data_IF_871101216076
#
_entry.id   IF_871101216076
#
_cell.length_a   1.000
_cell.length_b   1.000
_cell.length_c   1.000
_cell.angle_alpha   90.00
_cell.angle_beta   90.00
_cell.angle_gamma   90.00
#
_symmetry.space_group_name_H-M   'P 1'
#
loop_
_entity.id
_entity.type
_entity.pdbx_description
1 polymer ?
#
# COMPACT_ATOMS: atom_id res chain seq x y z
N UNK A 1 9.35 -11.80 -1.18
CA UNK A 1 10.34 -11.42 -2.41
C UNK A 1 9.18 -11.08 -3.13
N UNK A 2 7.94 -12.04 -2.93
CA UNK A 2 6.59 -11.88 -3.77
C UNK A 2 5.92 -10.30 -3.46
N UNK A 3 5.44 -10.30 -2.16
CA UNK A 3 5.12 -8.66 -1.44
C UNK A 3 5.75 -7.87 -1.97
N UNK A 4 7.25 -7.24 -2.16
CA UNK A 4 8.34 -6.42 -2.32
C UNK A 4 7.76 -6.06 -3.89
N UNK A 5 7.52 -7.26 -4.91
CA UNK A 5 7.35 -7.10 -6.23
C UNK A 5 5.52 -6.11 -6.14
N UNK A 6 4.63 -7.01 -5.26
CA UNK A 6 3.28 -6.47 -5.23
C UNK A 6 2.92 -5.30 -4.69
N UNK A 7 3.94 -4.19 -3.64
CA UNK A 7 3.62 -3.00 -3.43
C UNK A 7 4.00 -2.07 -4.38
N UNK A 8 5.33 -2.64 -4.95
CA UNK A 8 5.05 -1.56 -6.59
C UNK A 8 4.61 -1.77 -7.46
N UNK A 9 3.60 -2.56 -7.70
CA UNK A 9 2.60 -2.44 -8.62
C UNK A 9 1.49 -1.85 -8.05
N UNK A 10 1.36 -1.69 -6.72
CA UNK A 10 0.12 -1.34 -6.45
C UNK A 10 0.05 0.31 -6.05
N UNK A 11 1.42 0.41 -6.37
CA UNK A 11 1.96 2.34 -6.36
C UNK A 11 2.07 2.42 -7.94
N UNK A 12 2.63 1.94 -8.85
CA UNK A 12 2.68 2.00 -9.90
C UNK A 12 1.70 1.98 -10.97
N UNK A 13 0.46 1.16 -10.81
CA UNK A 13 -0.44 0.79 -11.76
C UNK A 13 -1.26 1.94 -12.23
N UNK A 14 -1.76 2.80 -10.40
CA UNK A 14 -3.17 3.98 -10.57
C UNK A 14 -2.22 5.36 -11.21
N UNK A 15 -1.09 5.71 -11.00
CA UNK A 15 -0.46 6.56 -11.89
C UNK A 15 -0.18 6.20 -13.26
N UNK A 16 0.19 4.53 -13.71
CA UNK A 16 0.29 4.76 -15.26
C UNK A 16 -1.13 5.09 -16.01
N UNK A 17 -2.08 5.14 -14.95
CA UNK A 17 -3.76 5.05 -15.51
C UNK A 17 -3.89 6.66 -16.16
N UNK A 18 -2.56 7.79 -15.70
CA UNK A 18 -2.46 9.03 -15.98
C UNK A 18 -2.41 8.91 -17.33
N UNK A 19 -2.17 8.31 -18.10
CA UNK A 19 -1.89 8.56 -19.68
C UNK A 19 -2.79 8.51 -20.41
N UNK A 20 -4.06 7.74 -19.73
CA UNK A 20 -5.48 7.83 -20.22
C UNK A 20 -6.53 8.99 -20.29
N UNK A 21 -5.61 10.21 -19.81
CA UNK A 21 -6.36 11.41 -19.86
C UNK A 21 -6.00 12.24 -20.54
N UNK A 22 -4.56 12.19 -21.06
CA UNK A 22 -3.70 13.25 -22.23
C UNK A 22 -3.70 12.56 -23.24
N UNK A 23 -3.58 11.26 -23.76
CA UNK A 23 -3.33 10.59 -25.36
C UNK A 23 -3.83 9.28 -25.21
N UNK A 24 -5.07 9.56 -26.25
CA UNK A 24 -5.67 8.76 -27.22
C UNK A 24 -5.37 8.03 -28.12
N UNK A 25 -4.13 8.61 -28.57
CA UNK A 25 -3.95 7.47 -29.89
C UNK A 25 -3.15 6.15 -29.89
N UNK A 26 -2.40 6.03 -28.91
CA UNK A 26 -2.51 4.58 -27.98
C UNK A 26 -2.85 4.16 -27.42
N UNK A 27 -4.59 4.18 -27.48
CA UNK A 27 -5.21 3.14 -26.07
C UNK A 27 -4.86 1.88 -26.20
N UNK A 28 -4.77 1.12 -27.24
CA UNK A 28 -4.59 -0.28 -27.35
C UNK A 28 -3.44 -0.99 -26.75
N UNK A 29 -2.02 0.17 -27.36
CA UNK A 29 -0.61 -0.42 -26.50
C UNK A 29 -0.76 -0.20 -25.35
N UNK A 30 -1.28 0.95 -24.54
CA UNK A 30 -1.51 0.81 -23.13
C UNK A 30 -2.04 0.11 -22.20
N UNK A 31 -3.49 -0.17 -23.32
CA UNK A 31 -3.91 -1.36 -22.42
C UNK A 31 -3.47 -3.11 -22.54
N UNK A 32 -2.64 -2.87 -23.32
CA UNK A 32 -1.90 -4.19 -23.45
C UNK A 32 -0.47 -4.36 -22.72
N UNK A 33 0.23 -2.89 -22.10
CA UNK A 33 1.32 -2.92 -21.12
C UNK A 33 0.21 -3.24 -19.35
N UNK A 34 -0.82 -2.65 -19.54
CA UNK A 34 -1.88 -2.68 -17.95
C UNK A 34 -2.14 -3.98 -17.67
N UNK A 35 -2.44 -4.67 -18.91
CA UNK A 35 -2.86 -6.54 -18.95
C UNK A 35 -1.71 -6.88 -18.58
N UNK A 36 -0.17 -6.55 -18.86
CA UNK A 36 1.08 -7.07 -18.28
C UNK A 36 1.28 -6.93 -17.23
N UNK A 37 1.00 -5.52 -16.73
CA UNK A 37 1.94 -5.61 -15.65
C UNK A 37 0.14 -5.44 -13.99
N UNK A 38 -0.73 -6.00 -14.95
CA UNK A 38 -1.79 -6.80 -13.80
C UNK A 38 -1.55 -8.15 -13.86
N UNK A 39 -1.04 -8.63 -15.06
CA UNK A 39 -0.75 -10.30 -15.11
C UNK A 39 0.43 -10.49 -13.89
N UNK A 40 1.53 -9.50 -14.08
CA UNK A 40 2.11 -9.32 -13.20
C UNK A 40 2.41 -9.08 -11.58
N UNK A 41 1.00 -8.49 -11.48
CA UNK A 41 0.68 -8.17 -10.16
C UNK A 41 -0.08 -9.62 -9.54
N UNK A 42 -0.78 -10.51 -10.56
CA UNK A 42 -1.55 -11.64 -10.04
C UNK A 42 -0.58 -12.88 -10.00
N UNK A 43 0.51 -12.62 -10.59
CA UNK A 43 1.63 -13.39 -10.10
C UNK A 43 2.60 -13.79 -8.65
N UNK A 44 2.24 -12.11 -8.26
CA UNK A 44 2.82 -12.07 -6.62
C UNK A 44 2.10 -12.75 -5.72
N UNK A 45 0.68 -13.33 -6.23
CA UNK A 45 -0.48 -13.85 -5.37
C UNK A 45 -0.89 -13.12 -3.91
N UNK A 46 0.01 -11.61 -3.75
CA UNK A 46 -0.71 -11.05 -2.33
C UNK A 46 -1.85 -10.87 -2.23
N UNK A 47 -2.62 -10.84 -1.54
CA UNK A 47 -3.72 -10.71 -1.26
C UNK A 47 -4.12 -9.10 -1.07
N UNK A 48 -3.09 -8.95 -0.35
CA UNK A 48 -2.97 -7.22 0.04
C UNK A 48 -3.08 -6.12 -0.47
N UNK A 49 -2.33 -6.94 -1.86
CA UNK A 49 -2.30 -6.24 -2.82
C UNK A 49 -3.13 -5.91 -3.83
N UNK A 50 -3.87 -6.63 -4.07
CA UNK A 50 -5.06 -7.04 -5.06
C UNK A 50 -6.21 -6.15 -4.33
N UNK A 51 -6.68 -5.81 -3.22
CA UNK A 51 -7.23 -4.56 -2.30
C UNK A 51 -6.60 -3.65 -2.37
N UNK A 52 -5.44 -3.34 -2.40
CA UNK A 52 -4.52 -2.15 -2.59
C UNK A 52 -5.11 -1.90 -3.71
N UNK A 53 -4.58 -2.48 -5.14
CA UNK A 53 -4.97 -1.80 -6.64
C UNK A 53 -6.71 -1.63 -6.54
N UNK A 54 -7.44 -2.51 -6.15
CA UNK A 54 -8.87 -2.68 -6.33
C UNK A 54 -9.58 -1.46 -5.70
N UNK A 55 -9.24 -0.38 -4.72
CA UNK A 55 -9.15 0.75 -4.13
C UNK A 55 -8.86 2.18 -4.49
N UNK A 56 -7.26 1.74 -5.25
CA UNK A 56 -6.96 2.88 -6.12
C UNK A 56 -7.34 3.03 -7.09
N UNK A 57 -7.87 1.80 -8.22
CA UNK A 57 -8.46 2.10 -9.03
C UNK A 57 -10.40 2.25 -9.13
N UNK A 58 -10.95 2.30 -8.11
CA UNK A 58 -11.94 2.54 -7.18
C UNK A 58 -12.01 3.59 -7.26
N UNK A 59 -10.93 4.31 -6.47
CA UNK A 59 -11.12 5.85 -6.10
C UNK A 59 -10.71 7.02 -7.66
N UNK A 60 -9.49 6.56 -8.53
CA UNK A 60 -9.40 6.49 -9.65
C UNK A 60 -10.84 7.17 -10.14
N UNK A 61 -11.51 6.05 -10.91
CA UNK A 61 -13.17 6.06 -11.24
C UNK A 61 -14.04 6.78 -10.63
N UNK A 62 -13.93 7.31 -9.36
CA UNK A 62 -15.19 7.99 -8.66
C UNK A 62 -14.36 9.64 -9.29
N UNK A 63 -13.08 9.98 -8.93
CA UNK A 63 -12.76 10.99 -9.69
C UNK A 63 -12.21 11.31 -10.22
N UNK A 64 -12.23 10.73 -11.92
CA UNK A 64 -11.76 11.00 -13.08
C UNK A 64 -13.08 10.63 -14.08
N UNK A 65 -13.70 9.61 -13.60
CA UNK A 65 -14.67 9.04 -15.07
C UNK A 65 -16.03 9.60 -14.56
N UNK A 66 -16.66 10.23 -15.85
CA UNK A 66 -17.60 10.78 -15.45
C UNK A 66 -19.18 9.29 -15.67
N UNK A 67 -19.95 9.31 -15.07
CA UNK A 67 -21.07 7.87 -14.93
C UNK A 67 -21.13 7.15 -16.02
N UNK A 68 -20.94 7.60 -17.48
CA UNK A 68 -21.26 7.11 -18.69
C UNK A 68 -19.72 6.16 -19.38
N UNK A 69 -18.62 6.85 -18.60
CA UNK A 69 -17.58 6.13 -19.44
C UNK A 69 -17.01 5.09 -17.77
N UNK A 70 -17.53 4.76 -16.82
CA UNK A 70 -17.40 3.89 -15.58
C UNK A 70 -17.35 2.53 -16.45
N UNK A 71 -18.27 2.07 -17.25
CA UNK A 71 -19.17 1.33 -17.99
C UNK A 71 -17.79 0.72 -19.14
N UNK A 72 -17.15 1.69 -19.75
CA UNK A 72 -16.49 1.22 -20.71
C UNK A 72 -15.05 0.59 -20.15
N UNK A 73 -14.42 1.59 -18.89
CA UNK A 73 -13.39 1.48 -17.94
C UNK A 73 -13.60 0.25 -16.93
N UNK A 74 -14.78 0.05 -16.42
CA UNK A 74 -15.43 -1.24 -15.73
C UNK A 74 -15.03 -2.37 -16.37
N UNK A 75 -14.20 -2.94 -17.00
CA UNK A 75 -13.79 -3.72 -17.73
C UNK A 75 -12.95 -3.87 -17.05
N UNK A 76 -11.99 -3.09 -16.81
CA UNK A 76 -10.42 -3.21 -15.87
C UNK A 76 -11.03 -3.12 -14.35
N UNK A 77 -11.96 -3.06 -13.80
CA UNK A 77 -12.40 -3.54 -12.56
C UNK A 77 -12.82 -4.80 -12.36
N UNK A 78 -13.54 -5.04 -13.74
CA UNK A 78 -14.33 -6.52 -13.74
C UNK A 78 -12.56 -7.98 -14.14
N UNK A 79 -11.85 -7.28 -14.71
CA UNK A 79 -10.83 -7.77 -14.56
C UNK A 79 -10.07 -7.95 -13.54
N UNK A 80 -9.96 -6.73 -12.47
CA UNK A 80 -9.70 -7.08 -11.08
C UNK A 80 -10.59 -8.36 -9.93
N UNK A 81 -11.69 -7.82 -10.72
CA UNK A 81 -12.91 -9.42 -9.99
C UNK A 81 -12.80 -10.43 -10.34
N UNK A 82 -12.21 -11.10 -11.39
CA UNK A 82 -11.94 -11.92 -11.80
C UNK A 82 -10.59 -12.92 -11.62
N UNK A 83 -9.85 -12.50 -10.90
CA UNK A 83 -8.79 -13.42 -10.65
C UNK A 83 -9.18 -13.84 -9.03
N UNK A 84 -10.39 -12.84 -8.23
CA UNK A 84 -11.18 -13.01 -7.18
C UNK A 84 -11.98 -14.11 -7.15
N UNK A 85 -12.64 -14.57 -8.69
CA UNK A 85 -13.67 -15.40 -8.83
C UNK A 85 -13.46 -16.61 -9.84
N UNK A 86 -12.74 -16.31 -10.33
CA UNK A 86 -11.71 -17.68 -11.46
C UNK A 86 -10.58 -18.45 -10.89
N UNK A 87 -10.26 -18.22 -9.73
CA UNK A 87 -9.23 -18.86 -8.98
C UNK A 87 -9.76 -19.70 -7.70
N UNK A 88 -10.86 -20.26 -7.87
CA UNK A 88 -11.73 -21.22 -6.75
C UNK A 88 -10.86 -22.37 -7.60
N UNK A 89 -10.43 -22.45 -8.39
CA UNK A 89 -10.28 -24.30 -8.77
C UNK A 89 -8.72 -24.46 -9.40
N UNK A 90 -8.42 -23.33 -10.14
CA UNK A 90 -6.29 -23.48 -10.82
C UNK A 90 -5.87 -23.43 -9.40
N UNK A 91 -6.23 -22.48 -8.43
CA UNK A 91 -4.96 -22.20 -7.25
C UNK A 91 -5.24 -23.41 -6.43
N UNK A 92 -6.30 -24.50 -6.82
CA UNK A 92 -6.32 -25.54 -5.88
C UNK A 92 -5.32 -26.66 -5.95
N UNK A 93 -4.99 -26.95 -7.31
CA UNK A 93 -3.99 -27.81 -7.66
C UNK A 93 -2.39 -27.17 -7.43
N UNK A 94 -2.44 -26.01 -7.19
CA UNK A 94 -1.00 -25.06 -7.01
C UNK A 94 -0.83 -25.71 -5.17
N UNK A 95 -1.62 -25.26 -4.58
CA UNK A 95 -2.45 -25.51 -3.51
C UNK A 95 -2.03 -26.96 -2.85
N UNK A 96 -2.63 -27.72 -3.75
CA UNK A 96 -2.78 -29.32 -3.19
C UNK A 96 -0.90 -29.53 -3.45
N UNK A 97 -0.44 -29.50 -3.98
CA UNK A 97 0.82 -29.66 -4.04
C UNK A 97 1.63 -28.50 -2.68
N UNK A 98 1.35 -27.16 -2.70
CA UNK A 98 1.78 -27.15 -0.86
C UNK A 98 1.19 -27.44 -0.11
N UNK A 99 -0.05 -28.12 -0.05
CA UNK A 99 -0.93 -28.35 1.19
C UNK A 99 -0.42 -29.85 1.95
N UNK A 100 0.05 -31.03 1.06
CA UNK A 100 1.06 -31.99 1.38
C UNK A 100 2.17 -31.66 1.94
N UNK A 101 2.63 -30.57 2.20
CA UNK A 101 3.63 -29.70 2.74
C UNK A 101 3.52 -29.07 4.00
N UNK A 102 2.61 -28.58 4.29
CA UNK A 102 1.75 -27.63 5.40
C UNK A 102 0.47 -27.24 5.33
N UNK A 103 -0.62 -27.05 5.93
CA UNK A 103 -2.36 -27.08 6.78
C UNK A 103 -1.95 -25.72 5.87
N UNK A 104 -2.81 -25.01 4.66
CA UNK A 104 -2.91 -24.07 4.23
C UNK A 104 -4.58 -23.37 4.51
N UNK A 105 -5.32 -23.82 4.55
CA UNK A 105 -6.42 -23.37 4.75
C UNK A 105 -6.73 -22.63 6.46
N UNK A 106 -5.93 -23.30 7.42
CA UNK A 106 -5.65 -22.75 8.70
C UNK A 106 -4.89 -21.75 8.89
N UNK A 107 -5.60 -20.30 8.57
CA UNK A 107 -4.56 -18.98 9.17
C UNK A 107 -4.56 -18.72 10.39
N UNK A 108 -4.66 -19.44 11.18
CA UNK A 108 -3.64 -19.83 12.89
C UNK A 108 -2.26 -19.28 12.64
N UNK A 109 -2.01 -19.38 11.15
CA UNK A 109 0.16 -18.64 11.41
C UNK A 109 -0.89 -17.27 11.77
N UNK A 110 -1.26 -16.16 10.76
CA UNK A 110 -1.65 -14.85 10.87
C UNK A 110 -1.94 -14.96 12.40
N UNK A 111 -3.13 -15.33 12.78
CA UNK A 111 -3.61 -14.94 14.53
C UNK A 111 -2.68 -15.25 15.14
N UNK A 112 -1.91 -15.92 15.41
CA UNK A 112 -0.82 -16.38 16.41
C UNK A 112 0.39 -15.18 16.45
N UNK A 113 0.62 -14.58 15.05
CA UNK A 113 1.81 -13.66 15.18
C UNK A 113 0.70 -12.16 15.44
N UNK A 114 -0.42 -11.93 14.96
CA UNK A 114 -1.39 -10.75 15.51
C UNK A 114 -1.60 -10.75 17.29
N UNK A 115 -1.50 -12.03 17.48
CA UNK A 115 -1.72 -12.06 19.24
C UNK A 115 -0.35 -12.05 19.55
N UNK A 116 0.81 -12.12 19.41
CA UNK A 116 2.10 -11.85 19.59
C UNK A 116 2.37 -10.12 19.37
N UNK A 117 1.95 -9.91 18.42
CA UNK A 117 2.23 -8.67 18.13
C UNK A 117 1.68 -7.59 19.60
N UNK A 118 0.07 -7.79 19.43
CA UNK A 118 -0.68 -7.00 20.64
C UNK A 118 0.19 -7.29 22.01
N UNK A 119 0.31 -8.52 22.38
CA UNK A 119 0.88 -9.03 23.45
C UNK A 119 1.80 -8.12 23.87
N UNK A 120 3.21 -8.18 22.60
CA UNK A 120 4.55 -7.31 22.95
C UNK A 120 4.17 -6.04 23.13
N UNK A 121 2.94 -5.22 22.17
CA UNK A 121 2.54 -3.44 22.60
C UNK A 121 2.35 -3.60 24.01
N UNK A 122 1.49 -4.59 25.07
CA UNK A 122 1.53 -4.30 26.13
C UNK A 122 2.45 -4.36 26.93
N UNK A 123 3.33 -5.23 26.94
CA UNK A 123 4.64 -5.18 27.65
C UNK A 123 5.52 -4.21 27.43
N UNK A 124 5.21 -3.76 26.56
CA UNK A 124 6.16 -2.33 26.47
C UNK A 124 5.15 -1.29 25.76
N UNK A 125 4.20 -0.32 26.26
CA UNK A 125 3.42 0.55 25.69
C UNK A 125 3.85 1.53 25.09
N UNK A 126 4.82 2.10 26.17
CA UNK A 126 5.23 3.51 25.76
C UNK A 126 6.39 3.61 24.21
N UNK A 127 7.44 2.54 24.25
CA UNK A 127 8.74 2.36 23.26
C UNK A 127 8.47 1.67 22.92
N UNK A 128 7.46 0.61 22.89
CA UNK A 128 7.64 -1.29 22.36
C UNK A 128 8.83 -2.05 22.54
N UNK A 129 9.31 -2.93 21.98
CA UNK A 129 10.46 -3.51 22.25
C UNK A 129 11.50 -3.67 21.60
N UNK A 130 11.51 -2.34 21.22
CA UNK A 130 12.73 -1.77 19.78
C UNK A 130 12.90 -2.13 18.46
N UNK A 131 13.09 -1.22 17.84
CA UNK A 131 13.17 -1.34 16.55
C UNK A 131 13.83 -2.00 15.82
N UNK A 132 13.35 -3.09 14.62
CA UNK A 132 13.62 -3.94 13.94
C UNK A 132 13.50 -5.32 15.00
N UNK A 133 12.72 -5.21 16.45
CA UNK A 133 12.36 -6.41 17.02
C UNK A 133 11.67 -7.11 16.58
N UNK A 134 10.66 -6.88 15.86
CA UNK A 134 9.73 -8.09 15.41
C UNK A 134 10.09 -9.52 14.90
N UNK A 135 11.13 -9.40 13.89
CA UNK A 135 11.26 -10.88 13.42
C UNK A 135 12.10 -11.34 14.62
N UNK A 136 12.94 -10.89 15.31
CA UNK A 136 13.38 -11.85 17.03
C UNK A 136 12.19 -12.35 17.74
N UNK A 137 11.29 -11.27 17.56
CA UNK A 137 10.31 -11.73 18.36
C UNK A 137 9.33 -13.10 17.88
N UNK A 138 9.07 -13.13 16.68
CA UNK A 138 8.17 -13.77 16.16
C UNK A 138 9.20 -15.06 16.02
N UNK A 139 10.57 -14.77 15.72
CA UNK A 139 10.92 -16.50 15.52
C UNK A 139 11.19 -16.52 16.72
N UNK A 140 11.44 -16.37 18.19
CA UNK A 140 11.83 -16.79 19.19
C UNK A 140 10.16 -17.27 19.96
N UNK A 141 8.82 -16.79 19.68
CA UNK A 141 7.83 -17.17 20.63
C UNK A 141 7.56 -17.87 19.53
N UNK A 142 7.20 -18.01 17.84
CA UNK A 142 6.56 -18.75 17.19
C UNK A 142 7.54 -19.73 16.58
N UNK A 143 8.70 -19.96 16.72
CA UNK A 143 10.02 -20.44 15.67
C UNK A 143 9.67 -20.59 14.21
N UNK A 144 9.42 -18.96 14.10
CA UNK A 144 9.04 -18.51 12.07
C UNK A 144 9.91 -17.83 11.55
N UNK A 145 11.29 -18.00 11.76
CA UNK A 145 12.10 -17.43 10.81
C UNK A 145 11.82 -16.01 9.44
N UNK A 146 12.25 -14.77 9.83
CA UNK A 146 12.27 -14.03 8.18
C UNK A 146 10.75 -13.87 8.50
N UNK A 147 10.23 -13.76 9.69
CA UNK A 147 8.46 -13.27 9.32
C UNK A 147 8.51 -11.93 9.84
N UNK A 148 7.25 -11.11 9.91
CA UNK A 148 7.19 -9.96 10.06
C UNK A 148 5.32 -10.00 10.86
N UNK A 149 5.00 -9.28 11.23
CA UNK A 149 3.83 -8.89 12.07
C UNK A 149 2.92 -8.64 10.87
N UNK A 150 2.55 -8.58 9.63
CA UNK A 150 1.81 -8.50 8.39
C UNK A 150 0.36 -7.49 8.70
N UNK A 151 1.26 -6.28 9.26
CA UNK A 151 0.48 -5.19 9.68
C UNK A 151 1.10 -4.73 10.10
N UNK A 152 1.31 -2.90 9.16
CA UNK A 152 2.63 -2.28 9.62
C UNK A 152 1.81 -1.20 10.99
N UNK A 153 0.41 -1.19 11.65
CA UNK A 153 0.34 -0.53 12.68
C UNK A 153 0.43 -1.41 13.78
N UNK A 154 0.38 -2.67 13.58
CA UNK A 154 0.85 -3.21 14.58
C UNK A 154 2.51 -3.77 14.75
N UNK A 155 2.97 -3.87 13.83
CA UNK A 155 4.52 -3.25 13.67
C UNK A 155 5.19 -2.51 14.08
N UNK A 156 4.67 -0.86 14.00
CA UNK A 156 4.57 0.16 14.74
C UNK A 156 4.43 0.17 16.36
N UNK A 157 3.10 -0.44 16.86
CA UNK A 157 2.97 -0.75 18.30
C UNK A 157 3.68 -1.45 18.65
N UNK A 158 4.03 -2.42 18.40
CA UNK A 158 5.06 -3.34 19.21
C UNK A 158 6.25 -3.13 18.98
N UNK A 159 6.70 -2.52 18.40
CA UNK A 159 8.23 -2.43 18.44
C UNK A 159 8.62 -0.84 18.27
N UNK A 160 7.59 0.58 18.58
CA UNK A 160 7.56 1.25 19.17
C UNK A 160 6.88 2.09 20.09
N UNK A 161 5.94 1.26 20.32
CA UNK A 161 4.90 1.99 21.12
C UNK A 161 3.71 2.26 20.95
N UNK A 162 3.23 3.72 21.92
CA UNK A 162 2.25 4.64 21.07
C UNK A 162 3.39 5.87 21.04
N UNK A 163 4.69 5.72 21.27
CA UNK A 163 4.96 7.06 21.02
C UNK A 163 5.52 6.71 19.68
N UNK A 164 5.85 5.75 18.73
CA UNK A 164 5.73 5.45 17.21
C UNK A 164 4.52 5.58 16.67
N UNK A 165 3.07 5.22 17.29
CA UNK A 165 2.21 5.40 16.58
C UNK A 165 1.39 7.18 16.43
N UNK A 166 1.73 7.96 17.49
CA UNK A 166 1.95 9.41 17.37
C UNK A 166 2.86 9.95 16.11
N UNK A 167 4.26 9.68 16.05
CA UNK A 167 4.96 10.05 15.52
C UNK A 167 4.66 9.51 13.84
N UNK A 168 3.84 8.33 13.69
CA UNK A 168 3.33 8.41 12.42
C UNK A 168 2.12 9.05 12.02
N UNK A 169 1.46 8.98 13.12
CA UNK A 169 0.16 9.74 12.95
C UNK A 169 0.58 11.63 12.17
N UNK A 170 1.39 11.60 12.87
CA UNK A 170 2.30 13.01 12.61
C UNK A 170 2.75 12.81 11.06
N UNK A 171 3.15 12.09 10.89
CA UNK A 171 4.01 11.57 9.31
C UNK A 171 2.66 12.09 8.30
N UNK A 172 1.55 11.21 8.85
CA UNK A 172 0.35 10.84 8.15
C UNK A 172 -0.07 12.09 7.86
N UNK A 173 -0.08 13.16 9.03
CA UNK A 173 -0.97 14.06 8.75
C UNK A 173 -0.31 15.14 8.27
N UNK A 174 1.04 15.29 7.53
CA UNK A 174 2.01 16.17 6.92
C UNK A 174 1.60 15.41 5.62
N UNK A 175 1.51 13.72 5.03
CA UNK A 175 1.06 13.51 3.54
C UNK A 175 0.20 13.87 3.21
N UNK A 176 -1.23 14.12 4.43
CA UNK A 176 -2.67 14.31 3.81
C UNK A 176 -1.95 15.97 3.42
N UNK A 177 -1.29 16.88 4.40
CA UNK A 177 -0.85 18.13 3.84
C UNK A 177 -0.71 19.12 2.56
N UNK A 178 0.39 17.80 2.29
CA UNK A 178 1.22 18.04 1.16
C UNK A 178 -0.19 17.32 -0.69
N UNK A 179 -1.18 15.97 0.02
CA UNK A 179 -1.86 15.64 -0.93
C UNK A 179 -2.84 16.67 -1.12
N UNK A 180 -3.69 17.15 -0.24
CA UNK A 180 -4.94 18.23 -0.50
C UNK A 180 -4.50 19.18 -1.65
N UNK A 181 -3.56 18.73 -2.56
CA UNK A 181 -4.14 19.55 -3.96
C UNK A 181 -4.77 18.90 -4.87
N UNK A 182 -6.23 19.41 -5.15
CA UNK A 182 -6.94 18.46 -5.74
C UNK A 182 -7.20 19.23 -7.94
N UNK A 183 -6.00 19.70 -7.74
CA UNK A 183 -6.46 20.75 -9.14
C UNK A 183 -5.59 19.99 -10.31
N UNK A 184 -4.75 19.21 -10.17
CA UNK A 184 -3.90 18.65 -10.94
C UNK A 184 -4.09 16.76 -10.96
N UNK A 185 -4.49 16.50 -12.38
CA UNK A 185 -4.87 14.89 -13.25
C UNK A 185 -3.53 14.13 -12.29
N UNK A 186 -1.99 14.71 -12.41
CA UNK A 186 -1.33 14.18 -11.93
C UNK A 186 -1.18 13.32 -10.35
N UNK A 187 -1.54 13.93 -9.34
CA UNK A 187 -1.45 14.71 -8.21
C UNK A 187 -2.04 13.53 -7.76
N UNK A 188 -3.57 13.79 -8.47
CA UNK A 188 -4.74 12.88 -7.74
C UNK A 188 -4.54 11.20 -8.29
N UNK A 189 -3.92 10.89 -9.65
CA UNK A 189 -2.99 9.36 -9.74
C UNK A 189 -2.03 9.44 -8.56
N UNK A 190 -1.35 9.94 -7.93
CA UNK A 190 -0.49 9.46 -6.94
C UNK A 190 -1.45 9.45 -5.75
N UNK A 191 -2.05 10.18 -5.51
CA UNK A 191 -2.81 9.91 -4.13
C UNK A 191 -3.91 9.14 -4.14
N UNK A 192 -4.26 8.19 -5.44
CA UNK A 192 -4.95 7.09 -5.58
C UNK A 192 -4.15 6.25 -5.25
N UNK A 193 -2.28 6.13 -5.63
CA UNK A 193 -1.71 5.13 -5.44
C UNK A 193 -1.27 5.00 -3.86
N UNK A 194 -0.84 6.30 -3.57
CA UNK A 194 -0.78 6.36 -2.12
C UNK A 194 -1.88 6.03 -1.15
N UNK A 195 -3.29 6.02 -1.62
CA UNK A 195 -4.35 5.38 -0.20
C UNK A 195 -3.96 3.68 -0.62
N UNK A 196 -4.20 3.24 -2.19
CA UNK A 196 -4.07 1.83 -2.16
C UNK A 196 -2.83 1.52 -1.55
N UNK A 197 -1.71 2.15 -1.67
CA UNK A 197 -0.31 1.24 -1.08
C UNK A 197 -0.36 1.33 0.40
N UNK A 198 -1.33 2.19 1.32
CA UNK A 198 -1.70 2.60 2.44
C UNK A 198 -2.37 1.09 2.87
N UNK A 199 -3.58 0.90 2.07
CA UNK A 199 -4.10 -0.15 2.32
C UNK A 199 -3.62 -1.67 2.14
N UNK A 200 -2.60 -1.40 1.31
CA UNK A 200 -1.78 -3.04 1.12
C UNK A 200 -1.17 -3.36 2.19
N UNK A 201 -0.65 -2.16 3.28
CA UNK A 201 -0.08 -1.88 3.95
C UNK A 201 -0.37 -2.88 5.37
N UNK A 202 -2.04 -2.39 5.65
CA UNK A 202 -2.36 -2.84 6.43
C UNK A 202 -2.38 -4.57 7.14
N UNK A 203 -2.31 -5.13 5.39
CA UNK A 203 -1.68 -6.57 5.70
C UNK A 203 -0.05 -6.84 5.36
N UNK A 204 0.18 -5.83 4.96
CA UNK A 204 1.92 -6.18 4.76
C UNK A 204 2.81 -5.28 5.49
N UNK A 205 3.83 -5.16 5.74
CA UNK A 205 4.54 -4.47 5.91
C UNK A 205 6.39 -4.02 5.25
N UNK A 206 5.80 -3.53 3.93
CA UNK A 206 6.99 -3.37 3.04
C UNK A 206 7.44 -1.67 3.06
N UNK A 207 7.14 -0.83 4.08
CA UNK A 207 8.14 0.35 4.63
C UNK A 207 8.98 0.10 5.59
N UNK A 208 9.29 -1.24 6.25
CA UNK A 208 10.07 -1.80 6.67
C UNK A 208 11.54 -1.93 5.87
N UNK A 209 11.14 -2.30 4.14
CA UNK A 209 12.03 -2.24 2.99
C UNK A 209 12.14 -1.01 2.54
N UNK A 210 13.82 -0.48 2.73
CA UNK A 210 14.24 0.69 2.43
C UNK A 210 14.21 0.92 0.87
N UNK A 211 13.81 0.35 0.00
CA UNK A 211 13.58 0.36 -1.30
C UNK A 211 12.35 1.21 -1.33
N UNK A 212 11.18 0.57 -0.87
CA UNK A 212 9.67 0.90 -0.99
C UNK A 212 9.55 1.87 -0.07
N UNK A 213 10.27 2.29 1.06
CA UNK A 213 10.27 3.77 1.14
C UNK A 213 10.74 4.68 0.73
N UNK A 214 11.99 4.67 -0.26
CA UNK A 214 12.60 5.42 -1.56
C UNK A 214 11.43 6.11 -2.90
N UNK A 215 10.59 4.83 -2.89
CA UNK A 215 9.64 5.17 -3.81
C UNK A 215 8.70 5.92 -3.68
N UNK A 216 8.17 5.81 -2.07
CA UNK A 216 7.25 6.34 -1.53
C UNK A 216 6.98 7.72 -1.58
N UNK A 217 8.69 8.02 -0.47
CA UNK A 217 8.65 9.31 -0.55
C UNK A 217 9.35 10.16 -2.06
N UNK A 218 9.54 9.31 -2.67
CA UNK A 218 9.51 9.82 -3.93
C UNK A 218 8.62 10.62 -4.53
N UNK A 219 7.32 9.60 -4.88
CA UNK A 219 6.12 10.58 -5.23
C UNK A 219 5.55 11.50 -3.97
N UNK A 220 5.58 11.81 -2.84
CA UNK A 220 5.42 12.55 -2.11
C UNK A 220 6.24 13.84 -2.61
N UNK A 221 7.55 13.83 -2.72
CA UNK A 221 8.30 14.85 -3.11
C UNK A 221 8.22 15.75 -4.62
N UNK A 222 7.64 14.57 -5.76
CA UNK A 222 7.08 14.96 -6.64
C UNK A 222 5.80 16.07 -6.25
N UNK A 223 4.80 15.33 -5.63
CA UNK A 223 3.60 15.96 -5.78
C UNK A 223 4.16 17.84 -4.95
N UNK A 224 5.03 17.68 -3.87
CA UNK A 224 5.16 19.02 -3.32
C UNK A 224 6.22 19.48 -4.39
N UNK A 225 6.63 19.46 -5.60
CA UNK A 225 7.27 20.16 -6.54
C UNK A 225 5.91 21.00 -7.31
N UNK A 226 5.31 20.16 -7.72
CA UNK A 226 3.93 20.73 -7.98
C UNK A 226 3.21 21.39 -6.63
N UNK A 227 3.78 21.83 -5.59
CA UNK A 227 2.67 22.58 -4.91
C UNK A 227 3.58 24.07 -4.49
N UNK A 228 5.33 23.95 -4.81
CA UNK A 228 5.64 25.43 -4.83
C UNK A 228 4.75 26.41 -5.31
N UNK A 229 4.61 27.35 -4.91
CA UNK A 229 3.88 28.77 -5.10
C UNK A 229 2.70 28.79 -4.45
N UNK A 230 1.90 27.65 -3.82
CA UNK A 230 0.69 28.04 -2.53
C UNK A 230 1.05 29.03 -1.31
N UNK A 231 0.30 29.88 -1.05
CA UNK A 231 0.40 30.86 -0.25
C UNK A 231 0.22 29.91 1.34
N UNK A 232 -0.13 28.21 1.61
CA UNK A 232 0.08 27.46 2.80
C UNK A 232 1.61 27.09 3.14
N UNK A 233 2.64 27.49 1.97
CA UNK A 233 3.81 26.89 2.32
C UNK A 233 4.92 28.33 2.83
N UNK A 234 4.27 29.14 2.65
CA UNK A 234 4.83 30.15 3.26
C UNK A 234 4.83 30.32 4.66
N UNK A 235 6.08 29.53 5.14
CA UNK A 235 6.80 29.61 6.81
C UNK A 235 6.16 30.39 7.38
N UNK A 236 4.92 30.92 8.24
CA UNK A 236 5.08 32.58 8.75
C UNK A 236 5.94 32.19 9.82
N UNK A 237 7.29 32.66 9.46
CA UNK A 237 8.01 32.60 10.68
C UNK A 237 7.55 34.26 11.49
N UNK A 238 6.66 34.16 11.84
CA UNK A 238 6.37 35.48 12.82
C UNK A 238 7.45 35.32 13.58
N UNK A 239 8.56 36.38 13.06
CA UNK A 239 9.55 37.20 13.92
C UNK A 239 8.90 37.89 15.22
N UNK A 240 9.05 37.21 16.05
CA UNK A 240 8.88 37.93 17.34
C UNK A 240 10.00 38.88 17.94
N UNK A 241 9.86 40.29 16.95
CA UNK A 241 10.79 40.63 17.81
C UNK A 241 10.06 41.53 19.26
N UNK A 242 10.99 41.38 20.16
CA UNK A 242 10.83 41.36 21.15
C UNK A 242 11.53 43.18 21.37
N UNK A 243 10.32 44.21 21.56
CA UNK A 243 11.25 45.83 21.91
C UNK A 243 11.50 45.04 23.22
#
# INVERSE_FOLDING_TARGET
MSNILASIYVLLIPIALYKYINKKRAFFIYLLIDILNFLGLLMTLSRGAYLGVFISILLFSIVFLRKKRVLRYGGLLLLISTPILLYKNKFYSIILKYLKGRNFFNDRSRHQIYALGWEKFKQGPIFGQGIKSSEYMINHYLHRPYAHYHNFLLQIAATLGIVGLILFTVIVYHWVKILNKRNNSLILCIVCSIIGVLTHQLFDVSFDLFFFGVYFYTLIGVVEIYRQGDEDDCLKMKIIVKK
#
